data_IF_339466345062
#
_entry.id   IF_339466345062
#
_cell.length_a   1.000
_cell.length_b   1.000
_cell.length_c   1.000
_cell.angle_alpha   90.00
_cell.angle_beta   90.00
_cell.angle_gamma   90.00
#
_symmetry.space_group_name_H-M   'P 1'
#
loop_
_entity.id
_entity.type
_entity.pdbx_description
1 polymer ?
#
# COMPACT_ATOMS: atom_id res chain seq x y z
N UNK A 1 7.09 3.48 14.40
CA UNK A 1 6.70 4.69 13.29
C UNK A 1 6.38 4.30 11.32
N UNK A 2 4.93 4.30 11.55
CA UNK A 2 4.66 3.72 10.07
C UNK A 2 4.92 4.88 9.11
N UNK A 3 4.52 4.94 8.02
CA UNK A 3 5.29 5.25 6.78
C UNK A 3 3.74 5.37 5.87
N UNK A 4 3.96 6.04 4.97
CA UNK A 4 2.73 6.54 3.97
C UNK A 4 3.31 6.86 2.90
N UNK A 5 2.55 6.41 1.97
CA UNK A 5 2.80 7.02 0.36
C UNK A 5 1.64 7.46 -0.16
N UNK A 6 1.49 8.61 -0.96
CA UNK A 6 1.00 9.22 -1.72
C UNK A 6 1.37 9.56 -3.17
N UNK A 7 0.04 9.42 -4.20
CA UNK A 7 0.54 9.11 -5.96
C UNK A 7 -0.98 10.14 -6.26
N UNK A 8 -0.43 11.23 -6.70
CA UNK A 8 -1.48 12.01 -7.52
C UNK A 8 -0.74 12.53 -8.67
N UNK A 9 -1.64 12.18 -9.82
CA UNK A 9 -1.04 12.49 -11.33
C UNK A 9 -2.27 12.48 -12.29
N UNK A 10 -1.90 13.65 -13.26
CA UNK A 10 -2.95 13.80 -14.11
C UNK A 10 -3.12 12.94 -15.48
N UNK A 11 -2.49 11.31 -15.22
CA UNK A 11 -3.17 10.32 -16.08
C UNK A 11 -3.22 8.81 -15.21
N UNK A 12 -4.19 7.86 -15.01
CA UNK A 12 -3.60 6.70 -14.20
C UNK A 12 -2.40 6.31 -14.25
N UNK A 13 -1.69 6.36 -13.27
CA UNK A 13 -1.06 4.97 -13.24
C UNK A 13 -0.54 3.90 -11.84
N UNK A 14 -0.32 2.88 -12.07
CA UNK A 14 0.65 2.14 -11.01
C UNK A 14 1.16 2.74 -9.58
N UNK A 15 1.72 1.46 -9.00
CA UNK A 15 2.20 1.69 -8.35
C UNK A 15 3.44 1.27 -8.22
N UNK A 16 3.60 0.54 -8.75
CA UNK A 16 5.15 -0.29 -8.96
C UNK A 16 6.58 0.32 -9.71
N UNK A 17 6.07 1.23 -10.13
CA UNK A 17 7.38 2.95 -9.94
C UNK A 17 7.84 3.44 -8.58
N UNK A 18 6.86 3.50 -7.65
CA UNK A 18 6.87 3.86 -6.59
C UNK A 18 7.71 2.93 -5.41
N UNK A 19 7.16 1.49 -6.00
CA UNK A 19 7.40 0.25 -4.62
C UNK A 19 8.65 0.49 -4.28
N UNK A 20 9.61 0.82 -5.27
CA UNK A 20 11.55 0.09 -5.17
C UNK A 20 11.88 0.89 -3.69
N UNK A 21 11.34 2.10 -3.49
CA UNK A 21 11.43 2.82 -2.09
C UNK A 21 10.32 2.98 -1.07
N UNK A 22 9.31 1.93 -1.07
CA UNK A 22 8.60 1.61 -0.14
C UNK A 22 8.66 0.18 0.13
N UNK A 23 9.58 -0.42 -0.37
CA UNK A 23 10.12 -1.64 -0.06
C UNK A 23 10.95 -1.24 1.55
N UNK A 24 11.59 -0.88 0.90
CA UNK A 24 12.31 -0.22 2.55
C UNK A 24 11.90 0.20 3.68
N UNK A 25 10.86 1.28 3.20
CA UNK A 25 10.11 1.61 4.59
C UNK A 25 9.47 -0.09 4.86
N UNK A 26 8.40 -0.84 4.04
CA UNK A 26 7.74 -2.06 4.24
C UNK A 26 8.81 -2.78 5.69
N UNK A 27 9.74 -3.08 4.95
CA UNK A 27 10.79 -4.10 5.87
C UNK A 27 10.67 -3.39 7.50
N UNK A 28 11.16 -1.90 7.50
CA UNK A 28 11.04 -1.29 8.90
C UNK A 28 9.83 -1.38 9.59
N UNK A 29 8.29 -1.37 8.93
CA UNK A 29 7.17 -1.43 9.35
C UNK A 29 6.45 -2.78 9.02
N UNK A 30 6.66 -4.09 9.61
CA UNK A 30 6.24 -4.96 9.26
C UNK A 30 4.96 -5.66 9.79
N UNK A 31 4.17 -4.68 10.28
CA UNK A 31 2.84 -5.27 11.28
C UNK A 31 1.63 -4.90 10.89
N UNK A 32 1.80 -4.93 9.28
CA UNK A 32 0.64 -4.90 8.33
C UNK A 32 0.64 -3.66 6.93
N UNK A 33 -0.40 -3.66 6.35
CA UNK A 33 -0.30 -2.24 5.20
C UNK A 33 -1.68 -2.34 4.56
N UNK A 34 -1.96 -1.06 4.21
CA UNK A 34 -3.12 -1.21 2.99
C UNK A 34 -2.97 -0.15 2.19
N UNK A 35 -3.85 -0.28 0.93
CA UNK A 35 -3.74 0.70 -0.07
C UNK A 35 -5.09 1.23 -0.01
N UNK A 36 -5.21 2.90 -0.28
CA UNK A 36 -6.49 2.93 -0.96
C UNK A 36 -6.19 3.71 -2.52
N UNK A 37 -7.47 3.88 -3.28
CA UNK A 37 -7.39 3.82 -4.81
C UNK A 37 -8.22 4.53 -4.71
N UNK A 38 -8.46 5.42 -6.16
CA UNK A 38 -10.15 5.21 -6.46
C UNK A 38 -10.07 4.39 -7.91
N UNK A 39 -11.29 4.00 -8.11
CA UNK A 39 -11.42 3.10 -9.36
C UNK A 39 -13.28 3.70 -10.00
N UNK A 40 -13.60 4.26 -11.02
CA UNK A 40 -15.11 4.61 -11.82
C UNK A 40 -15.39 5.59 -10.89
N UNK A 41 -14.62 6.39 -10.01
CA UNK A 41 -15.25 7.65 -9.12
C UNK A 41 -15.86 7.50 -8.14
N UNK A 42 -15.62 5.54 -7.37
CA UNK A 42 -15.60 5.06 -6.13
C UNK A 42 -14.09 5.26 -5.41
N UNK A 43 -14.17 5.35 -4.05
CA UNK A 43 -12.96 5.18 -3.16
C UNK A 43 -13.04 3.60 -2.91
N UNK A 44 -11.81 2.93 -3.37
CA UNK A 44 -11.84 1.36 -2.76
C UNK A 44 -10.89 1.19 -2.03
N UNK A 45 -10.47 0.26 -0.92
CA UNK A 45 -9.45 0.12 0.54
C UNK A 45 -9.48 -1.21 0.17
N UNK A 46 -7.88 -1.64 0.18
CA UNK A 46 -7.46 -3.32 0.32
C UNK A 46 -6.49 -2.93 2.04
N UNK A 47 -7.07 -3.99 3.19
CA UNK A 47 -5.59 -4.06 4.31
C UNK A 47 -5.93 -5.05 4.55
N UNK A 48 -4.15 -5.14 4.84
CA UNK A 48 -4.08 -6.69 4.99
C UNK A 48 -2.94 -6.83 6.74
N UNK A 49 -3.05 -7.55 7.56
CA UNK A 49 -2.75 -7.65 8.71
C UNK A 49 -0.83 -8.73 8.91
N UNK A 50 -0.27 -8.68 7.69
CA UNK A 50 0.73 -9.08 7.39
C UNK A 50 1.57 -8.48 6.72
N UNK A 51 3.12 -8.44 6.99
CA UNK A 51 3.60 -7.66 6.28
C UNK A 51 3.86 -7.66 4.99
N UNK A 52 3.75 -6.30 4.07
CA UNK A 52 3.35 -5.95 2.80
C UNK A 52 4.94 -7.01 2.07
N UNK A 53 5.84 -7.47 2.66
CA UNK A 53 6.85 -8.11 2.33
C UNK A 53 6.56 -9.76 2.66
N UNK A 54 5.36 -9.93 2.98
CA UNK A 54 5.46 -11.33 3.63
C UNK A 54 4.68 -12.85 1.81
N UNK A 55 5.59 -13.59 1.96
CA UNK A 55 4.57 -14.11 0.79
C UNK A 55 3.00 -14.49 0.80
N UNK A 56 2.52 -14.49 1.72
CA UNK A 56 1.04 -14.15 1.88
C UNK A 56 0.31 -13.04 1.69
N UNK A 57 1.33 -12.18 1.20
CA UNK A 57 0.52 -10.54 1.37
C UNK A 57 0.21 -10.05 -0.64
N UNK A 58 -0.78 -9.53 -0.41
CA UNK A 58 -1.56 -9.30 -1.79
C UNK A 58 -0.39 -7.53 -2.38
N UNK A 59 0.27 -7.47 -1.52
CA UNK A 59 0.48 -5.91 -1.82
C UNK A 59 1.60 -6.07 -3.15
N UNK A 60 2.38 -7.21 -3.84
CA UNK A 60 2.96 -6.94 -4.91
C UNK A 60 2.37 -6.96 -5.83
N UNK A 61 0.60 -8.08 -5.83
CA UNK A 61 -0.36 -7.97 -6.91
C UNK A 61 -0.99 -6.42 -6.93
N UNK A 62 -1.75 -6.48 -6.18
CA UNK A 62 -2.53 -4.83 -5.90
C UNK A 62 -1.57 -3.71 -6.74
N UNK A 63 -0.28 -3.47 -6.23
CA UNK A 63 0.86 -2.67 -6.95
C UNK A 63 0.76 -2.69 -8.23
N UNK A 64 0.17 -3.53 -9.01
CA UNK A 64 0.76 -4.02 -10.74
C UNK A 64 -0.72 -3.59 -11.18
N UNK A 65 -1.42 -4.24 -10.93
CA UNK A 65 -3.48 -4.55 -10.92
C UNK A 65 -4.04 -3.05 -10.96
N UNK A 66 -3.87 -2.19 -9.79
CA UNK A 66 -4.28 -0.75 -8.88
C UNK A 66 -3.64 0.30 -10.38
N UNK A 67 -4.85 0.46 -10.65
CA UNK A 67 -4.49 1.86 -11.97
C UNK A 67 -5.51 3.13 -11.33
N UNK A 68 -4.72 3.97 -10.90
CA UNK A 68 -5.69 5.41 -10.46
C UNK A 68 -4.46 6.51 -10.31
N UNK A 69 -5.63 7.97 -10.47
CA UNK A 69 -4.67 9.11 -10.38
C UNK A 69 -4.40 9.66 -8.59
N UNK A 70 -5.10 9.27 -7.90
CA UNK A 70 -4.77 9.17 -6.67
C UNK A 70 -5.35 7.78 -5.66
N UNK A 71 -3.40 7.80 -5.87
CA UNK A 71 -3.79 6.30 -4.67
C UNK A 71 -2.95 6.78 -3.49
N UNK A 72 -3.09 5.80 -2.29
CA UNK A 72 -2.41 6.21 -0.95
C UNK A 72 -2.19 4.62 -0.50
N UNK A 73 -1.07 4.70 -0.05
CA UNK A 73 -0.28 3.26 0.34
C UNK A 73 0.22 4.00 1.85
N UNK A 74 -0.38 2.71 3.04
CA UNK A 74 0.49 3.02 4.31
C UNK A 74 1.22 1.84 4.43
N UNK A 75 2.31 1.46 5.40
CA UNK A 75 3.08 0.37 5.99
C UNK A 75 3.03 0.84 7.30
N UNK A 76 2.63 -0.21 8.70
CA UNK A 76 2.03 -0.21 10.13
C UNK A 76 2.97 -0.64 10.37
N UNK A 77 3.71 0.30 11.61
CA UNK A 77 4.47 -0.43 12.54
C UNK A 77 3.39 -0.11 13.98
N UNK A 78 3.07 -1.54 14.30
CA UNK A 78 2.09 -0.96 15.30
C UNK A 78 2.61 -1.25 17.01
N UNK A 79 2.20 -0.20 17.66
CA UNK A 79 2.85 -0.14 18.99
C UNK A 79 2.45 -1.45 20.18
N UNK A 80 0.45 -1.26 19.74
CA UNK A 80 -0.23 -1.79 20.23
C UNK A 80 -1.72 -2.33 19.43
N UNK A 81 -2.23 -3.71 19.91
CA UNK A 81 -3.22 -4.21 19.53
C UNK A 81 -2.62 -5.29 18.10
N UNK A 82 -3.65 -6.29 18.11
CA UNK A 82 -3.60 -7.17 16.32
C UNK A 82 -3.50 -6.24 15.04
N UNK A 83 -2.94 -6.20 14.07
CA UNK A 83 -3.01 -6.55 12.52
C UNK A 83 -4.17 -6.64 12.31
N UNK A 84 -5.10 -5.98 11.97
CA UNK A 84 -6.29 -6.09 11.23
C UNK A 84 -6.20 -6.79 9.70
#
# INVERSE_FOLDING_TARGET
MCRLLGIMANRPVDLEFSLTRFREEAECNPDGWGIGWYEGGEAKIFKQGVSALSPASRFQELSRSVRSKIIICHVRKGTHGMPA
#
